data_IF_124276861783
#
_entry.id   IF_124276861783
#
_cell.length_a   1.000
_cell.length_b   1.000
_cell.length_c   1.000
_cell.angle_alpha   90.00
_cell.angle_beta   90.00
_cell.angle_gamma   90.00
#
_symmetry.space_group_name_H-M   'P 1'
#
loop_
_entity.id
_entity.type
_entity.pdbx_description
1 polymer ?
#
# COMPACT_ATOMS: atom_id res chain seq x y z
N UNK A 1 -4.49 6.19 30.57
CA UNK A 1 -5.49 7.69 30.07
C UNK A 1 -7.32 6.97 29.93
N UNK A 2 -7.92 6.51 30.82
CA UNK A 2 -8.79 6.09 30.47
C UNK A 2 -9.93 7.32 30.15
N UNK A 3 -10.51 7.21 28.98
CA UNK A 3 -11.26 8.26 28.11
C UNK A 3 -13.05 7.65 28.36
N UNK A 4 -13.93 8.18 29.91
CA UNK A 4 -15.20 7.40 29.80
C UNK A 4 -16.05 8.54 28.68
N UNK A 5 -16.14 7.87 27.90
CA UNK A 5 -17.31 8.56 27.01
C UNK A 5 -18.71 8.24 27.45
N UNK A 6 -19.16 9.50 27.94
CA UNK A 6 -20.06 9.39 28.21
C UNK A 6 -21.58 9.03 27.32
N UNK A 7 -21.96 8.22 27.19
CA UNK A 7 -22.88 7.86 25.46
C UNK A 7 -24.10 8.57 26.09
N UNK A 8 -24.24 9.96 25.58
CA UNK A 8 -25.86 10.29 25.79
C UNK A 8 -27.01 9.86 25.45
N UNK A 9 -27.99 9.30 25.95
CA UNK A 9 -29.28 8.54 25.62
C UNK A 9 -29.85 9.37 23.89
N UNK A 10 -29.58 9.00 23.10
CA UNK A 10 -30.60 9.56 21.76
C UNK A 10 -31.59 8.60 21.55
N UNK A 11 -32.45 8.92 20.77
CA UNK A 11 -33.57 8.25 20.09
C UNK A 11 -33.20 7.09 19.58
N UNK A 12 -32.16 7.48 18.34
CA UNK A 12 -31.79 5.98 17.60
C UNK A 12 -31.24 5.25 18.12
N UNK A 13 -30.40 5.14 19.87
CA UNK A 13 -30.01 3.50 20.48
C UNK A 13 -31.07 2.44 20.92
N UNK A 14 -31.96 3.35 21.14
CA UNK A 14 -33.26 2.21 21.82
C UNK A 14 -34.24 1.56 20.50
N UNK A 15 -34.07 1.92 19.54
CA UNK A 15 -34.60 1.44 17.90
C UNK A 15 -33.52 -0.18 17.87
N UNK A 16 -32.30 -0.42 18.31
CA UNK A 16 -31.78 -1.57 17.93
C UNK A 16 -31.40 -2.78 18.84
N UNK A 17 -31.99 -2.72 19.90
CA UNK A 17 -32.43 -3.46 20.82
C UNK A 17 -30.80 -3.89 21.17
N UNK A 18 -29.92 -3.51 20.91
CA UNK A 18 -28.44 -3.57 21.48
C UNK A 18 -28.42 -3.76 23.57
N UNK A 19 -27.94 -4.64 24.05
CA UNK A 19 -27.76 -4.88 24.84
C UNK A 19 -27.41 -3.49 25.94
N UNK A 20 -27.96 -3.05 26.80
CA UNK A 20 -27.10 -1.72 27.86
C UNK A 20 -25.96 -2.33 28.40
N UNK A 21 -24.89 -3.33 28.11
CA UNK A 21 -23.39 -3.59 28.78
C UNK A 21 -22.92 -2.79 28.04
N UNK A 22 -22.36 -1.61 28.67
CA UNK A 22 -21.33 -0.99 27.65
C UNK A 22 -20.40 -1.43 26.91
N UNK A 23 -20.39 -2.13 25.85
CA UNK A 23 -19.38 -2.50 25.05
C UNK A 23 -17.76 -1.39 24.89
N UNK A 24 -17.24 -1.83 26.12
CA UNK A 24 -16.01 -1.17 26.32
C UNK A 24 -15.56 -1.41 24.52
N UNK A 25 -15.67 -0.48 23.57
CA UNK A 25 -14.68 -0.38 22.30
C UNK A 25 -12.96 -0.14 23.24
N UNK A 26 -12.18 -1.15 22.87
CA UNK A 26 -11.07 -1.03 23.14
C UNK A 26 -9.85 0.02 22.44
N UNK A 27 -9.99 1.21 23.07
CA UNK A 27 -9.01 1.95 22.43
C UNK A 27 -8.27 1.28 20.80
N UNK A 28 -8.41 1.97 19.67
CA UNK A 28 -7.44 1.60 19.16
C UNK A 28 -6.74 3.04 18.30
N UNK A 29 -5.82 3.02 17.93
CA UNK A 29 -5.05 3.68 17.51
C UNK A 29 -4.60 3.63 15.77
N UNK A 30 -5.41 4.13 14.55
CA UNK A 30 -4.63 4.02 13.32
C UNK A 30 -3.92 4.72 13.07
N UNK A 31 -2.92 4.05 12.13
CA UNK A 31 -2.20 4.90 11.03
C UNK A 31 -1.84 4.91 9.91
N UNK A 32 -2.04 5.90 9.32
CA UNK A 32 -2.20 5.59 7.19
C UNK A 32 -0.51 5.67 7.22
N UNK A 33 -0.48 4.92 6.25
CA UNK A 33 0.84 3.99 5.62
C UNK A 33 0.75 4.48 4.26
N UNK A 34 -0.04 5.14 3.52
CA UNK A 34 0.02 5.78 2.51
C UNK A 34 0.77 6.88 2.20
N UNK A 35 1.14 7.76 1.08
CA UNK A 35 1.36 8.56 0.37
C UNK A 35 0.28 8.74 -0.15
N UNK A 36 0.24 10.77 0.24
CA UNK A 36 -0.80 10.89 -1.17
C UNK A 36 -0.78 11.15 -2.92
N UNK A 37 -1.79 10.91 -3.43
CA UNK A 37 -1.29 10.79 -4.55
C UNK A 37 -1.38 12.24 -5.20
N UNK A 38 -0.64 12.55 -5.86
CA UNK A 38 -0.25 14.50 -6.14
C UNK A 38 0.32 14.47 -7.62
N UNK A 39 -0.03 15.74 -8.44
CA UNK A 39 0.14 15.99 -9.67
C UNK A 39 1.69 16.47 -9.57
N UNK A 40 2.34 16.30 -10.58
CA UNK A 40 3.75 16.76 -11.11
C UNK A 40 4.70 16.56 -9.95
N UNK A 41 4.55 15.77 -9.21
CA UNK A 41 5.91 15.28 -8.24
C UNK A 41 6.65 14.69 -8.61
N UNK A 42 8.29 15.24 -8.69
CA UNK A 42 8.90 14.11 -9.65
C UNK A 42 9.66 12.48 -9.14
N UNK A 43 8.83 12.02 -8.19
CA UNK A 43 8.87 10.89 -7.35
C UNK A 43 9.15 9.41 -8.39
N UNK A 44 8.08 9.89 -9.34
CA UNK A 44 8.21 8.67 -10.64
C UNK A 44 8.40 9.05 -11.90
N UNK A 45 8.58 8.01 -13.23
CA UNK A 45 9.08 8.10 -13.79
C UNK A 45 7.81 9.35 -14.82
N UNK A 46 8.81 10.15 -15.92
CA UNK A 46 7.81 11.32 -16.38
C UNK A 46 6.54 10.62 -16.92
N UNK A 47 6.54 9.64 -17.80
CA UNK A 47 5.14 9.09 -18.21
C UNK A 47 4.21 8.39 -16.96
N UNK A 48 4.81 7.98 -15.75
CA UNK A 48 4.08 7.79 -14.81
C UNK A 48 3.52 8.69 -13.95
N UNK A 49 3.84 10.07 -14.24
CA UNK A 49 3.30 11.04 -13.22
C UNK A 49 2.00 11.63 -13.04
N UNK A 50 1.05 11.14 -12.12
CA UNK A 50 -0.36 11.85 -12.16
C UNK A 50 -0.50 12.70 -12.61
N UNK A 51 -1.48 13.09 -13.61
CA UNK A 51 -2.51 13.96 -13.72
C UNK A 51 -4.23 14.13 -13.39
N UNK A 52 -4.02 14.81 -12.21
CA UNK A 52 -5.09 16.08 -12.24
C UNK A 52 -5.83 16.97 -11.85
N UNK A 53 -7.10 16.88 -13.07
CA UNK A 53 -8.25 17.96 -13.52
C UNK A 53 -9.23 17.88 -12.65
N UNK A 54 -9.21 19.14 -11.94
CA UNK A 54 -9.67 19.90 -10.70
C UNK A 54 -11.40 20.56 -11.11
N UNK A 55 -12.14 19.75 -11.21
CA UNK A 55 -13.53 20.31 -11.18
C UNK A 55 -14.10 21.06 -10.03
N UNK A 56 -14.09 22.53 -9.86
CA UNK A 56 -14.41 23.00 -8.28
C UNK A 56 -15.63 23.17 -8.12
N UNK A 57 -16.23 23.85 -7.10
CA UNK A 57 -18.06 23.60 -7.06
C UNK A 57 -18.68 25.20 -7.80
N UNK A 58 -17.52 25.91 -8.38
CA UNK A 58 -18.34 27.00 -9.03
C UNK A 58 -18.35 26.35 -10.25
N UNK A 59 -17.41 25.78 -11.15
CA UNK A 59 -17.37 24.84 -12.34
C UNK A 59 -18.42 23.64 -12.26
N UNK A 60 -18.90 23.12 -11.36
CA UNK A 60 -19.82 21.96 -11.16
C UNK A 60 -21.29 22.74 -10.63
N UNK A 61 -21.44 24.13 -10.47
CA UNK A 61 -22.70 24.62 -10.81
C UNK A 61 -23.08 24.98 -12.08
N UNK A 62 -22.03 25.10 -13.25
CA UNK A 62 -21.92 25.29 -14.39
C UNK A 62 -22.58 24.03 -15.00
N UNK A 63 -21.48 22.97 -14.42
CA UNK A 63 -22.08 21.47 -14.81
C UNK A 63 -23.89 20.94 -14.58
N UNK A 64 -23.95 21.14 -13.64
CA UNK A 64 -25.30 20.92 -12.91
C UNK A 64 -26.42 21.94 -13.85
N UNK A 65 -26.32 22.75 -14.89
CA UNK A 65 -27.72 22.57 -15.99
C UNK A 65 -27.56 22.02 -16.89
N UNK A 66 -26.19 21.45 -17.52
CA UNK A 66 -26.53 20.00 -18.12
C UNK A 66 -27.75 18.95 -18.17
N UNK A 67 -27.30 18.89 -16.59
CA UNK A 67 -28.02 17.62 -16.09
C UNK A 67 -29.95 18.08 -15.83
N UNK A 68 -30.23 19.27 -15.67
CA UNK A 68 -31.01 19.93 -14.93
C UNK A 68 -31.19 21.45 -15.86
N UNK A 69 -32.04 21.16 -17.12
CA UNK A 69 -32.82 22.03 -18.23
C UNK A 69 -33.07 22.93 -17.13
N UNK A 70 -32.95 24.19 -17.32
CA UNK A 70 -33.71 25.65 -16.56
C UNK A 70 -33.07 25.86 -15.59
N UNK A 71 -32.06 25.40 -14.36
CA UNK A 71 -31.75 25.31 -13.36
C UNK A 71 -30.58 26.87 -13.87
N UNK A 72 -30.52 27.90 -12.64
CA UNK A 72 -30.00 29.10 -12.33
C UNK A 72 -28.94 28.91 -11.70
N UNK A 73 -27.76 28.88 -11.69
CA UNK A 73 -26.69 28.80 -10.66
C UNK A 73 -27.29 29.71 -9.18
N UNK A 74 -27.75 30.78 -9.28
CA UNK A 74 -28.65 31.38 -7.63
C UNK A 74 -29.25 30.51 -7.29
N UNK A 75 -29.95 29.86 -7.57
CA UNK A 75 -31.10 28.56 -7.03
C UNK A 75 -30.35 27.16 -6.59
N UNK A 76 -28.82 27.42 -6.80
CA UNK A 76 -28.00 26.10 -5.46
C UNK A 76 -27.43 27.32 -4.40
N UNK A 77 -27.47 26.38 -3.85
CA UNK A 77 -26.95 26.48 -1.94
C UNK A 77 -25.52 27.27 -2.18
N UNK A 78 -25.75 28.91 -2.33
CA UNK A 78 -24.50 29.59 -2.45
C UNK A 78 -24.01 29.81 -3.54
N UNK A 79 -24.46 29.21 -4.58
CA UNK A 79 -24.68 29.54 -6.25
C UNK A 79 -23.32 28.38 -6.40
N UNK A 80 -23.30 27.38 -5.62
CA UNK A 80 -22.41 25.92 -5.74
C UNK A 80 -23.10 24.91 -6.37
N UNK A 81 -22.06 24.06 -7.10
CA UNK A 81 -22.47 22.85 -7.23
C UNK A 81 -21.32 21.87 -6.77
N UNK A 82 -21.52 20.45 -7.46
CA UNK A 82 -20.66 19.41 -6.97
C UNK A 82 -19.25 19.88 -7.49
N UNK A 83 -18.26 19.06 -6.81
CA UNK A 83 -16.21 18.95 -7.14
C UNK A 83 -16.11 18.13 -7.58
N UNK A 84 -15.86 17.66 -8.75
CA UNK A 84 -15.12 16.40 -9.55
C UNK A 84 -13.38 16.23 -9.73
N UNK A 85 -13.31 15.28 -9.98
CA UNK A 85 -11.38 15.07 -10.43
C UNK A 85 -11.43 14.00 -11.31
N UNK A 86 -10.78 14.42 -12.82
CA UNK A 86 -10.59 13.66 -13.82
C UNK A 86 -8.96 13.63 -13.69
N UNK A 87 -8.73 11.92 -13.16
CA UNK A 87 -7.46 11.31 -12.95
C UNK A 87 -6.75 10.55 -13.98
N UNK A 88 -5.34 11.31 -14.58
CA UNK A 88 -4.89 10.40 -15.92
C UNK A 88 -3.62 9.50 -15.10
N UNK A 89 -3.30 8.64 -14.97
CA UNK A 89 -2.53 7.84 -13.78
C UNK A 89 -2.13 6.43 -13.80
N UNK A 90 -1.24 5.94 -13.62
CA UNK A 90 -1.17 4.37 -13.68
C UNK A 90 -1.84 3.37 -12.55
N UNK A 91 -2.17 2.12 -12.32
CA UNK A 91 -2.06 1.96 -11.32
C UNK A 91 -1.25 1.46 -10.45
N UNK A 92 0.33 1.67 -11.12
CA UNK A 92 1.19 1.84 -9.87
C UNK A 92 1.38 3.10 -9.28
N UNK A 93 0.83 4.14 -9.16
CA UNK A 93 1.06 5.31 -8.92
C UNK A 93 0.57 5.54 -7.75
N UNK A 94 1.62 6.51 -6.51
CA UNK A 94 1.04 6.24 -5.17
C UNK A 94 0.89 4.92 -4.46
N UNK A 95 0.79 4.85 -3.65
CA UNK A 95 0.55 3.71 -2.98
C UNK A 95 -0.70 2.72 -3.06
N UNK A 96 0.45 1.64 -3.59
CA UNK A 96 -0.47 0.54 -4.60
C UNK A 96 -0.32 -1.07 -3.95
N UNK A 97 -0.64 -1.69 -4.39
CA UNK A 97 -1.23 -3.25 -4.23
C UNK A 97 -1.07 -4.00 -5.44
N UNK A 98 0.56 -4.58 -5.81
CA UNK A 98 0.54 -5.03 -6.97
C UNK A 98 -0.13 -6.60 -6.69
N UNK A 99 -0.63 -7.36 -7.95
CA UNK A 99 -1.30 -8.61 -7.85
C UNK A 99 0.18 -9.39 -8.36
N UNK A 100 -0.29 -10.85 -8.18
CA UNK A 100 0.78 -11.29 -9.18
C UNK A 100 0.59 -11.12 -10.49
N UNK A 101 -0.30 -10.41 -11.38
CA UNK A 101 0.06 -10.69 -12.97
C UNK A 101 0.58 -9.62 -13.29
N UNK A 102 1.42 -8.76 -12.46
CA UNK A 102 1.91 -7.74 -12.48
C UNK A 102 3.60 -8.36 -13.37
N UNK A 103 4.09 -9.36 -12.30
CA UNK A 103 5.18 -9.76 -12.63
C UNK A 103 5.37 -10.70 -13.98
N UNK A 104 4.50 -11.76 -13.99
CA UNK A 104 4.15 -12.15 -14.96
C UNK A 104 2.75 -13.21 -15.04
N UNK A 105 2.74 -13.64 -16.62
CA UNK A 105 1.13 -13.94 -16.87
C UNK A 105 0.98 -15.52 -16.18
N UNK A 106 1.95 -16.00 -15.52
CA UNK A 106 1.64 -17.14 -14.80
C UNK A 106 2.30 -17.26 -13.21
N UNK A 107 1.57 -18.00 -12.30
CA UNK A 107 2.07 -17.98 -10.92
C UNK A 107 1.62 -19.65 -10.41
N UNK A 108 2.31 -19.41 -9.39
CA UNK A 108 2.32 -21.20 -8.36
C UNK A 108 2.80 -22.19 -9.53
N UNK A 109 3.70 -22.38 -10.18
CA UNK A 109 4.33 -22.97 -11.08
C UNK A 109 3.46 -23.79 -12.13
N UNK A 110 2.96 -22.55 -12.84
CA UNK A 110 2.49 -22.53 -14.12
C UNK A 110 0.81 -22.53 -13.78
N UNK A 111 0.28 -21.97 -12.73
CA UNK A 111 -1.44 -21.47 -13.23
C UNK A 111 -1.22 -20.04 -13.05
N UNK A 112 -2.34 -19.59 -14.09
CA UNK A 112 -2.87 -18.04 -14.70
C UNK A 112 -2.41 -17.30 -13.26
N UNK A 113 -2.10 -16.89 -13.39
CA UNK A 113 -1.71 -15.05 -12.22
C UNK A 113 -3.05 -14.54 -11.59
N UNK A 114 -3.12 -14.47 -10.70
CA UNK A 114 -4.49 -13.22 -10.54
C UNK A 114 -4.29 -12.05 -10.89
N UNK A 115 -5.12 -11.40 -11.53
CA UNK A 115 -5.07 -9.88 -11.22
C UNK A 115 -5.87 -9.09 -10.11
N UNK A 116 -5.95 -8.10 -9.71
CA UNK A 116 -5.98 -7.26 -8.27
C UNK A 116 -7.52 -7.46 -8.37
N UNK A 117 -9.07 -7.72 -8.85
CA UNK A 117 -9.91 -7.81 -8.53
C UNK A 117 -10.25 -9.31 -8.44
N UNK A 118 -9.10 -10.02 -8.70
CA UNK A 118 -9.33 -11.67 -8.34
C UNK A 118 -8.67 -12.18 -6.78
N UNK A 119 -8.02 -11.02 -6.56
CA UNK A 119 -7.08 -11.25 -5.34
C UNK A 119 -8.22 -11.44 -3.79
N UNK A 120 -7.67 -12.60 -2.86
CA UNK A 120 -8.55 -13.04 -1.97
C UNK A 120 -8.76 -11.91 -1.07
N UNK A 121 -9.32 -10.87 -0.44
CA UNK A 121 -9.61 -9.94 0.66
C UNK A 121 -9.34 -10.69 1.57
N UNK A 122 -8.73 -11.61 2.10
CA UNK A 122 -8.60 -12.56 3.44
C UNK A 122 -7.15 -11.90 3.57
N UNK A 123 -6.48 -11.98 2.43
CA UNK A 123 -4.99 -11.77 2.52
C UNK A 123 -4.85 -10.40 2.99
N UNK A 124 -6.08 -9.27 2.34
CA UNK A 124 -5.93 -7.68 2.70
C UNK A 124 -5.75 -7.20 4.22
N UNK A 125 -6.13 -8.44 4.85
CA UNK A 125 -6.41 -8.01 6.47
C UNK A 125 -5.82 -8.81 7.63
N UNK A 126 -4.70 -8.56 8.31
CA UNK A 126 -4.07 -9.75 9.04
C UNK A 126 -3.32 -9.25 9.85
N UNK A 127 -2.70 -9.98 10.75
CA UNK A 127 -1.72 -9.33 11.98
C UNK A 127 -0.48 -8.99 11.17
N UNK A 128 0.63 -8.03 11.39
CA UNK A 128 1.55 -7.46 11.03
C UNK A 128 2.67 -7.62 11.30
N UNK A 129 4.29 -7.56 10.79
CA UNK A 129 5.16 -7.41 11.16
C UNK A 129 5.69 -6.81 10.31
N UNK A 130 6.84 -5.49 11.53
CA UNK A 130 7.80 -4.65 10.51
C UNK A 130 9.13 -4.89 10.70
N UNK A 131 10.02 -5.04 9.87
CA UNK A 131 11.10 -5.88 9.39
C UNK A 131 11.73 -3.77 9.37
N UNK A 132 12.77 -3.55 10.29
CA UNK A 132 13.48 -2.40 9.71
C UNK A 132 14.67 -2.45 9.84
N UNK A 133 15.16 -1.82 8.30
CA UNK A 133 16.45 -2.19 7.65
C UNK A 133 17.13 -0.88 7.46
N UNK A 134 16.31 0.37 7.86
CA UNK A 134 17.28 1.47 7.91
C UNK A 134 18.77 1.54 7.68
N UNK A 135 18.78 0.55 8.58
CA UNK A 135 20.90 0.86 8.72
C UNK A 135 21.20 0.86 7.26
N UNK A 136 20.58 -0.63 6.12
CA UNK A 136 21.02 -0.61 4.94
C UNK A 136 21.59 1.08 4.24
N UNK A 137 22.08 0.51 2.98
CA UNK A 137 22.20 1.95 2.41
C UNK A 137 21.68 1.44 0.89
N UNK A 138 21.18 2.79 0.10
CA UNK A 138 20.88 2.42 -1.17
C UNK A 138 21.22 1.79 -2.20
N UNK A 139 20.31 1.09 -2.66
CA UNK A 139 20.51 -0.34 -3.74
C UNK A 139 21.15 -1.13 -3.45
N UNK A 140 21.73 -1.57 -1.34
CA UNK A 140 21.72 -2.95 -0.74
C UNK A 140 20.39 -4.02 -0.98
N UNK A 141 20.88 -5.23 -1.09
CA UNK A 141 20.23 -6.58 -1.08
C UNK A 141 20.02 -6.81 0.62
N UNK A 142 18.33 -6.85 0.77
CA UNK A 142 17.98 -7.50 1.61
C UNK A 142 17.81 -8.82 1.83
N UNK A 143 18.96 -9.46 2.32
CA UNK A 143 19.22 -11.11 1.89
C UNK A 143 17.77 -11.76 3.10
N UNK A 144 17.80 -13.33 2.76
CA UNK A 144 17.15 -13.90 3.47
C UNK A 144 18.30 -14.17 5.09
N UNK A 145 19.04 -14.56 5.06
CA UNK A 145 19.92 -14.17 6.21
C UNK A 145 19.25 -13.07 6.81
N UNK A 146 19.30 -11.83 6.39
CA UNK A 146 18.85 -10.11 6.90
C UNK A 146 17.70 -10.49 7.32
N UNK A 147 16.51 -10.93 6.44
CA UNK A 147 15.36 -11.43 7.29
C UNK A 147 15.07 -12.25 8.32
N UNK A 148 16.11 -13.28 8.32
CA UNK A 148 16.22 -14.22 9.74
C UNK A 148 16.69 -13.46 11.13
N UNK A 149 17.57 -12.65 10.44
CA UNK A 149 18.72 -12.05 11.83
C UNK A 149 17.30 -10.95 12.27
N UNK A 150 16.60 -10.24 11.44
CA UNK A 150 15.84 -9.67 12.24
C UNK A 150 14.46 -10.16 12.77
N UNK A 151 14.05 -11.19 11.96
CA UNK A 151 12.85 -11.72 13.13
C UNK A 151 13.48 -12.40 13.83
N UNK A 152 14.77 -13.33 14.84
CA UNK A 152 15.42 -13.33 15.84
C UNK A 152 15.61 -12.35 16.76
N UNK A 153 15.82 -11.11 16.27
CA UNK A 153 16.41 -9.92 16.96
C UNK A 153 14.72 -9.45 17.48
N UNK A 154 13.66 -8.92 16.94
CA UNK A 154 12.52 -9.08 17.48
C UNK A 154 11.86 -10.24 17.79
N UNK A 155 12.02 -11.47 17.71
CA UNK A 155 11.65 -12.63 18.47
C UNK A 155 10.54 -13.04 18.40
N UNK A 156 9.96 -13.01 16.51
CA UNK A 156 9.26 -13.05 15.95
C UNK A 156 8.79 -14.07 14.86
N UNK A 157 8.33 -14.88 15.25
CA UNK A 157 8.19 -16.40 13.98
C UNK A 157 6.98 -15.74 13.21
N UNK A 158 6.79 -16.20 12.25
CA UNK A 158 5.90 -15.54 10.57
C UNK A 158 4.56 -16.46 11.23
N UNK A 159 3.91 -16.30 10.94
CA UNK A 159 2.80 -16.75 10.68
C UNK A 159 1.75 -17.26 9.62
N UNK A 160 1.39 -18.09 8.77
CA UNK A 160 0.84 -17.93 7.66
C UNK A 160 -0.39 -16.77 7.05
N UNK A 161 -0.45 -16.09 6.38
CA UNK A 161 -1.27 -14.83 6.26
C UNK A 161 -0.47 -13.57 6.62
N UNK A 162 0.42 -13.63 7.66
CA UNK A 162 1.13 -12.58 8.60
C UNK A 162 1.33 -11.46 7.09
N UNK A 163 1.47 -9.89 7.27
CA UNK A 163 1.43 -9.21 6.46
C UNK A 163 2.78 -8.39 6.95
N UNK A 164 4.05 -8.96 5.63
CA UNK A 164 5.55 -8.23 6.21
C UNK A 164 5.24 -6.98 5.74
N UNK A 165 6.21 -5.98 6.33
CA UNK A 165 6.19 -4.44 5.99
C UNK A 165 8.39 -4.46 6.38
N UNK A 166 8.37 -3.70 5.34
CA UNK A 166 9.72 -3.75 5.12
C UNK A 166 10.13 -2.03 5.44
N UNK A 167 11.21 -1.48 6.02
CA UNK A 167 11.23 -0.41 6.18
C UNK A 167 12.86 -0.09 5.96
N UNK A 168 13.30 0.30 4.77
CA UNK A 168 14.03 1.43 4.47
C UNK A 168 14.34 2.63 4.65
N UNK A 169 12.98 3.57 5.06
CA UNK A 169 13.56 4.89 4.89
C UNK A 169 13.42 5.90 4.04
N UNK A 170 13.49 5.18 2.73
CA UNK A 170 13.03 5.21 1.74
C UNK A 170 11.97 6.55 1.20
N UNK A 171 11.09 6.65 2.07
CA UNK A 171 9.30 7.45 1.86
C UNK A 171 10.35 8.97 2.39
N UNK A 172 11.41 8.99 2.76
CA UNK A 172 11.47 10.62 3.45
C UNK A 172 12.27 11.62 2.14
N UNK A 173 12.34 10.57 0.85
CA UNK A 173 12.35 10.87 -0.32
C UNK A 173 11.56 11.44 -1.00
N UNK A 174 10.22 10.98 -0.49
CA UNK A 174 9.10 11.73 -1.24
C UNK A 174 9.05 12.60 -1.84
N UNK A 175 8.14 12.99 -3.05
CA UNK A 175 8.55 14.46 -3.69
C UNK A 175 9.72 14.71 -4.46
N UNK A 176 10.91 14.34 -4.35
CA UNK A 176 12.17 14.34 -4.97
C UNK A 176 12.09 13.19 -6.20
N UNK A 177 12.72 13.22 -7.22
CA UNK A 177 13.48 12.65 -7.96
C UNK A 177 14.87 11.21 -7.20
N UNK A 178 15.44 11.66 -6.24
CA UNK A 178 15.89 10.72 -5.39
C UNK A 178 15.36 9.55 -5.09
N UNK A 179 14.18 9.56 -5.00
CA UNK A 179 13.04 8.68 -4.47
C UNK A 179 13.41 7.15 -5.25
N UNK A 180 13.24 7.76 -6.77
CA UNK A 180 13.85 5.85 -7.92
C UNK A 180 14.93 5.38 -7.19
N UNK A 181 15.66 5.87 -6.29
CA UNK A 181 17.35 5.38 -6.18
C UNK A 181 17.52 5.11 -4.18
N UNK A 182 16.08 5.28 -4.28
CA UNK A 182 16.48 5.40 -2.19
C UNK A 182 15.77 3.98 -1.73
N UNK A 183 16.68 3.34 -0.57
CA UNK A 183 16.12 2.31 -0.18
C UNK A 183 17.02 0.95 -0.46
N UNK A 184 17.11 0.12 0.65
CA UNK A 184 17.75 -1.59 0.24
C UNK A 184 16.17 -1.71 -0.76
N UNK A 185 16.87 -3.14 -0.94
CA UNK A 185 15.02 -4.12 -1.94
C UNK A 185 15.53 -5.58 -1.58
N UNK A 186 14.44 -5.98 -1.35
CA UNK A 186 14.22 -7.53 -1.39
C UNK A 186 15.06 -8.61 -2.56
N UNK A 187 15.57 -9.20 -2.00
CA UNK A 187 15.73 -9.96 -3.28
C UNK A 187 15.39 -11.56 -3.51
N UNK A 188 15.50 -12.53 -4.33
CA UNK A 188 14.44 -13.76 -4.61
C UNK A 188 14.73 -14.39 -3.62
N UNK A 189 15.67 -14.74 -3.02
CA UNK A 189 15.68 -15.90 -1.79
C UNK A 189 15.09 -15.56 -0.13
N UNK A 190 14.98 -13.49 0.22
CA UNK A 190 14.78 -13.34 0.95
C UNK A 190 13.02 -13.23 0.64
N UNK A 191 12.62 -13.04 -0.57
CA UNK A 191 11.27 -12.79 -0.72
C UNK A 191 10.30 -14.48 -0.50
N UNK A 192 11.50 -15.13 -1.59
CA UNK A 192 10.79 -17.04 -1.12
C UNK A 192 10.64 -17.31 0.22
N UNK A 193 11.73 -17.02 1.17
CA UNK A 193 11.77 -17.37 2.53
C UNK A 193 10.15 -17.09 3.40
N UNK A 194 9.58 -15.75 3.07
CA UNK A 194 8.74 -15.13 3.29
C UNK A 194 7.34 -15.97 2.92
N UNK A 195 7.51 -16.31 1.66
CA UNK A 195 5.98 -16.70 0.84
C UNK A 195 6.01 -18.22 1.47
N UNK A 196 7.23 -19.14 1.67
CA UNK A 196 7.60 -20.27 2.29
C UNK A 196 6.70 -20.47 3.21
N UNK A 197 6.85 -19.46 4.18
CA UNK A 197 6.40 -18.94 5.62
C UNK A 197 4.28 -19.18 5.64
N UNK A 198 4.11 -18.70 3.98
CA UNK A 198 2.45 -18.57 3.97
C UNK A 198 2.59 -17.13 3.94
N UNK A 199 2.91 -16.24 3.83
CA UNK A 199 2.60 -15.06 3.78
C UNK A 199 2.25 -14.21 2.27
N UNK A 200 1.50 -13.69 2.47
CA UNK A 200 0.67 -13.62 0.72
C UNK A 200 1.00 -12.07 0.41
N UNK A 201 1.18 -11.17 1.36
CA UNK A 201 0.98 -9.69 0.96
C UNK A 201 2.33 -8.97 2.14
N UNK A 202 3.31 -8.64 1.22
CA UNK A 202 4.08 -7.70 1.75
C UNK A 202 4.10 -6.10 1.21
N UNK A 203 4.98 -5.50 1.95
CA UNK A 203 4.98 -4.02 1.92
C UNK A 203 6.44 -3.40 1.98
N UNK A 204 6.80 -2.20 1.30
CA UNK A 204 8.16 -1.48 1.35
C UNK A 204 7.61 0.06 1.38
N UNK A 205 8.14 0.58 1.83
CA UNK A 205 8.44 2.40 2.17
C UNK A 205 9.34 2.97 0.66
N UNK A 206 9.45 2.13 0.02
CA UNK A 206 10.48 2.36 -1.41
C UNK A 206 9.48 2.29 -2.93
N UNK A 207 10.25 2.88 -3.80
CA UNK A 207 9.71 3.06 -5.07
C UNK A 207 9.46 1.49 -5.62
N UNK A 208 10.40 0.57 -5.30
CA UNK A 208 10.33 -0.75 -5.87
C UNK A 208 10.52 -1.80 -4.94
N UNK A 209 10.07 -2.69 -4.52
CA UNK A 209 10.22 -4.07 -3.63
C UNK A 209 11.68 -4.67 -4.25
N UNK A 210 11.98 -4.93 -4.74
CA UNK A 210 13.28 -5.43 -5.65
C UNK A 210 14.15 -3.73 -5.19
N UNK A 211 15.76 -3.72 -5.22
CA UNK A 211 16.34 -2.77 -5.35
C UNK A 211 16.22 -1.74 -6.05
N UNK A 212 16.86 -0.30 -6.19
CA UNK A 212 16.54 0.51 -7.32
C UNK A 212 17.00 0.11 -8.74
N UNK A 213 16.17 0.02 -9.70
CA UNK A 213 16.24 -0.37 -10.90
C UNK A 213 17.62 0.14 -11.47
N UNK A 214 18.35 1.08 -11.16
CA UNK A 214 19.82 1.73 -12.01
C UNK A 214 20.66 0.74 -10.97
N UNK A 215 20.51 0.47 -9.78
CA UNK A 215 21.77 -0.57 -9.22
C UNK A 215 21.37 -2.16 -9.87
N UNK A 216 20.40 -2.58 -10.26
CA UNK A 216 20.40 -3.52 -10.94
C UNK A 216 20.21 -3.76 -12.30
N UNK A 217 20.48 -2.61 -12.92
CA UNK A 217 21.03 -2.30 -14.61
C UNK A 217 22.47 -2.31 -14.46
N UNK A 218 22.82 -1.46 -13.52
CA UNK A 218 24.55 -1.78 -13.52
C UNK A 218 25.37 -2.67 -13.18
N UNK A 219 24.47 -3.96 -12.27
CA UNK A 219 24.60 -5.17 -11.95
C UNK A 219 24.50 -6.13 -13.05
N UNK A 220 23.64 -5.90 -14.14
CA UNK A 220 23.48 -6.51 -15.36
C UNK A 220 24.51 -6.23 -16.19
N UNK A 221 24.66 -4.98 -16.49
CA UNK A 221 26.02 -5.01 -17.41
C UNK A 221 27.04 -5.40 -16.84
N UNK A 222 27.60 -5.64 -15.16
CA UNK A 222 28.78 -5.94 -15.18
C UNK A 222 28.69 -7.69 -15.07
N UNK A 223 27.95 -7.97 -14.77
CA UNK A 223 27.84 -9.86 -14.93
C UNK A 223 26.96 -10.15 -16.09
N UNK A 224 26.67 -9.40 -16.76
CA UNK A 224 25.30 -10.39 -17.35
C UNK A 224 24.28 -11.82 -17.39
N UNK A 225 24.24 -11.72 -16.25
CA UNK A 225 23.34 -12.14 -15.55
C UNK A 225 21.91 -11.85 -15.72
N UNK A 226 20.72 -12.24 -16.66
CA UNK A 226 19.59 -11.70 -16.78
C UNK A 226 18.91 -11.95 -15.14
N UNK A 227 19.21 -13.05 -14.50
CA UNK A 227 18.58 -13.00 -12.89
C UNK A 227 18.57 -12.18 -11.82
N UNK A 228 19.44 -11.19 -12.28
CA UNK A 228 18.98 -10.21 -11.12
C UNK A 228 18.43 -8.82 -11.82
N UNK A 229 17.74 -9.14 -12.73
CA UNK A 229 16.69 -8.06 -13.09
C UNK A 229 15.47 -8.68 -12.44
N UNK A 230 15.06 -7.73 -11.60
CA UNK A 230 13.56 -8.26 -11.15
C UNK A 230 13.18 -9.43 -10.42
N UNK A 231 14.45 -9.32 -9.66
CA UNK A 231 14.42 -10.98 -9.07
C UNK A 231 13.38 -11.09 -7.95
N UNK A 232 13.00 -10.38 -7.02
CA UNK A 232 12.23 -10.52 -6.16
C UNK A 232 10.52 -10.63 -6.43
N UNK A 233 10.67 -9.85 -7.59
CA UNK A 233 9.19 -9.66 -8.06
C UNK A 233 8.99 -11.07 -8.68
N UNK A 234 9.78 -11.36 -9.74
CA UNK A 234 10.02 -12.69 -10.32
C UNK A 234 9.95 -14.21 -9.16
N UNK A 235 10.21 -13.84 -8.28
CA UNK A 235 9.72 -15.11 -7.22
C UNK A 235 8.46 -15.07 -7.01
N UNK A 236 7.45 -14.41 -7.68
CA UNK A 236 6.01 -14.88 -7.61
C UNK A 236 5.54 -15.52 -9.04
N UNK A 237 6.38 -16.10 -9.44
CA UNK A 237 6.00 -17.18 -10.64
C UNK A 237 6.37 -18.63 -10.18
N UNK A 238 6.93 -18.47 -8.80
CA UNK A 238 7.30 -19.91 -8.06
C UNK A 238 6.16 -20.33 -7.31
N UNK A 239 5.80 -19.00 -6.09
CA UNK A 239 4.49 -18.43 -5.23
C UNK A 239 4.02 -17.57 -5.15
N UNK A 240 2.53 -17.38 -5.71
CA UNK A 240 2.01 -16.18 -6.34
C UNK A 240 1.60 -15.36 -4.83
N UNK A 241 2.05 -14.02 -4.91
CA UNK A 241 2.00 -13.05 -3.60
C UNK A 241 1.74 -11.68 -4.20
N UNK A 242 1.06 -11.07 -3.44
CA UNK A 242 0.83 -9.49 -3.53
C UNK A 242 2.55 -8.60 -2.79
N UNK A 243 2.67 -7.50 -3.38
CA UNK A 243 3.34 -6.74 -2.45
C UNK A 243 2.92 -4.96 -2.41
N UNK A 244 2.64 -4.37 -1.83
CA UNK A 244 2.37 -2.92 -1.61
C UNK A 244 3.95 -2.19 -1.65
N UNK A 245 3.95 -0.89 -2.57
CA UNK A 245 4.94 -0.02 -2.76
C UNK A 245 4.74 1.01 -2.53
N UNK A 246 5.42 1.64 -2.16
CA UNK A 246 5.24 3.47 -2.10
C UNK A 246 4.54 3.54 -0.66
N UNK A 247 4.77 2.84 0.51
CA UNK A 247 4.31 2.90 1.89
C UNK A 247 4.93 4.38 2.29
N UNK A 248 4.51 4.59 3.20
CA UNK A 248 5.18 5.89 4.23
C UNK A 248 4.42 5.12 5.77
N UNK A 249 5.33 5.90 6.44
CA UNK A 249 5.05 6.76 8.20
C UNK A 249 5.13 5.07 8.70
N UNK A 250 5.78 4.19 8.02
CA UNK A 250 6.01 3.07 9.03
C UNK A 250 6.88 3.23 10.08
N UNK A 251 7.19 4.00 10.09
CA UNK A 251 8.09 4.25 12.01
C UNK A 251 7.49 5.12 12.82
N UNK A 252 6.00 5.11 12.64
CA UNK A 252 4.57 5.91 13.58
C UNK A 252 4.00 4.57 14.01
N UNK A 253 4.74 3.54 13.66
CA UNK A 253 4.13 2.05 13.94
C UNK A 253 4.56 1.97 15.62
N UNK A 254 6.16 2.41 15.89
CA UNK A 254 6.18 2.48 16.87
C UNK A 254 6.48 1.05 17.67
N UNK A 255 6.53 -0.47 16.82
CA UNK A 255 6.34 -1.62 17.28
C UNK A 255 6.81 -2.65 16.45
N UNK A 256 7.19 -3.45 16.38
CA UNK A 256 7.87 -4.47 15.37
C UNK A 256 6.94 -5.40 14.74
N UNK A 257 5.72 -5.64 15.72
CA UNK A 257 4.58 -7.04 15.73
C UNK A 257 3.57 -6.42 17.08
N UNK A 258 2.65 -7.31 16.53
CA UNK A 258 1.17 -6.25 17.50
C UNK A 258 0.07 -5.02 17.16
N UNK A 259 0.44 -5.56 15.87
CA UNK A 259 -0.44 -4.71 15.52
C UNK A 259 -1.32 -5.28 13.89
N UNK A 260 -2.23 -4.97 13.30
CA UNK A 260 -2.74 -5.63 12.68
C UNK A 260 -2.70 -4.39 11.16
N UNK A 261 -2.75 -5.14 9.99
CA UNK A 261 -2.75 -4.16 8.60
C UNK A 261 -4.18 -4.67 7.88
N UNK A 262 -4.63 -3.43 7.40
CA UNK A 262 -5.94 -3.10 6.48
C UNK A 262 -5.14 -2.52 4.82
N UNK A 263 -4.99 -3.15 4.02
CA UNK A 263 -4.70 -3.03 3.06
C UNK A 263 -5.45 -3.52 1.10
N UNK A 264 -6.59 -3.26 1.31
CA UNK A 264 -7.78 -3.94 0.84
C UNK A 264 -7.35 -2.94 -0.53
N UNK A 265 -6.89 -3.28 -2.07
CA UNK A 265 -7.07 -2.41 -3.17
C UNK A 265 -7.97 -2.13 -3.72
N UNK A 266 -7.96 -1.26 -4.54
CA UNK A 266 -9.55 -0.98 -5.60
C UNK A 266 -9.23 -1.91 -6.81
N UNK A 267 -10.67 -2.12 -6.65
CA UNK A 267 -10.95 -3.49 -7.36
C UNK A 267 -11.34 -2.90 -9.13
N UNK A 268 -10.12 -2.89 -9.56
CA UNK A 268 -9.99 -2.76 -11.27
C UNK A 268 -9.59 -3.99 -12.05
N UNK A 269 -11.16 -4.54 -13.18
CA UNK A 269 -11.30 -5.66 -13.74
C UNK A 269 -9.60 -5.77 -14.71
N UNK A 270 -9.45 -6.60 -14.17
CA UNK A 270 -7.90 -7.41 -14.75
C UNK A 270 -6.96 -6.85 -14.93
N UNK A 271 -6.64 -6.01 -14.03
CA UNK A 271 -5.37 -4.75 -13.59
C UNK A 271 -4.21 -5.61 -12.91
N UNK A 272 -3.38 -5.13 -13.19
CA UNK A 272 -1.93 -5.62 -12.74
C UNK A 272 -1.79 -4.91 -11.33
N UNK A 273 -2.51 -4.10 -10.98
CA UNK A 273 -2.34 -3.49 -9.21
C UNK A 273 -3.73 -2.47 -9.04
N UNK A 274 -3.73 -2.31 -7.73
CA UNK A 274 -4.84 -1.09 -7.16
C UNK A 274 -4.31 -0.05 -6.20
N UNK A 275 -4.63 1.02 -6.49
CA UNK A 275 -4.33 1.64 -5.08
C UNK A 275 -5.12 1.48 -4.04
N UNK A 276 -4.13 1.61 -3.07
CA UNK A 276 -4.68 0.88 -1.15
C UNK A 276 -4.18 2.06 -0.63
N UNK A 277 -4.94 2.20 0.76
CA UNK A 277 -5.13 3.01 1.86
C UNK A 277 -4.59 2.38 2.78
N UNK A 278 -2.95 1.61 2.51
CA UNK A 278 -2.66 0.67 3.97
C UNK A 278 -2.81 1.46 5.26
N UNK A 279 -3.47 0.96 6.16
CA UNK A 279 -3.88 1.08 7.65
C UNK A 279 -3.29 0.25 8.35
N UNK A 280 -2.21 0.74 9.47
CA UNK A 280 -2.27 -0.12 10.59
C UNK A 280 -2.68 0.49 12.11
N UNK A 281 -3.47 -0.74 12.08
CA UNK A 281 -4.33 -0.94 13.73
C UNK A 281 -3.86 -1.17 14.79
N UNK A 282 -3.59 -0.35 15.67
CA UNK A 282 -2.92 -1.02 17.30
C UNK A 282 -4.22 -0.87 18.15
N UNK A 283 -4.12 -1.86 19.13
CA UNK A 283 -4.87 -1.63 19.84
C UNK A 283 -4.58 -1.35 20.77
N UNK A 284 -4.84 -0.67 22.24
CA UNK A 284 -4.41 0.10 23.04
C UNK A 284 -4.68 -0.24 25.08
#
# INVERSE_FOLDING_TARGET
MKIEVEAKDGPWFKRMGLPQRGVIMAARRFIDLSITIEPSLPSDPPMMIPKIDYLDHAMGAVQMQDFFPGLKQDQLPGGLGWALEFLSLTTHSGTHLDSPYHYHPTMDMGKPAMTVDEIPIEWCFSDAVLLDFRHKGDGERITREDVICKLDEIKYEIKPLDIVLIQTGADRAWGTPEYLVKGAGMDRESTLYLLEKGVKVVGIDAWSWDRPLPFLAKEFEKTGDPKVIWEAHFAGIEIGYCHMEKMANLSAIGRPHGFTVCCFPIKIKRASAGWTRPVAIIDL
#
